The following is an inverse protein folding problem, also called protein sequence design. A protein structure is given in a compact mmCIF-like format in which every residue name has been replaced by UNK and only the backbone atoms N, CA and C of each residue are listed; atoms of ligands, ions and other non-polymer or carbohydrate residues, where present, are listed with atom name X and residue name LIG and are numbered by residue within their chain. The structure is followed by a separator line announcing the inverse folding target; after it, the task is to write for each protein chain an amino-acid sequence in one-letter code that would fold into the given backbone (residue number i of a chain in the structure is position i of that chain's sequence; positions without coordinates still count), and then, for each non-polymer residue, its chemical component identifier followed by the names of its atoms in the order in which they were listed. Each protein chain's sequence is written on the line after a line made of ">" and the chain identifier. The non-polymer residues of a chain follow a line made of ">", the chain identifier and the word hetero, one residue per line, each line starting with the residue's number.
data_IF_742241833474
#
_entry.id   IF_742241833474
#
_cell.length_a   1.000
_cell.length_b   1.000
_cell.length_c   1.000
_cell.angle_alpha   90.00
_cell.angle_beta   90.00
_cell.angle_gamma   90.00
#
_symmetry.space_group_name_H-M   'P 1'
#
loop_
_entity.id
_entity.type
_entity.pdbx_description
1 polymer ?
#
# COMPACT_ATOMS: atom_id res chain seq x y z
N UNK A 1 -0.82 6.53 -13.00
CA UNK A 1 -0.51 5.37 -11.93
C UNK A 1 -1.61 5.15 -11.31
N UNK A 2 -2.60 3.87 -11.88
CA UNK A 2 -4.10 3.70 -11.57
C UNK A 2 -4.25 2.57 -10.64
N UNK A 3 -4.93 2.94 -9.44
CA UNK A 3 -5.15 1.45 -8.90
C UNK A 3 -6.52 1.65 -8.37
N UNK A 4 -7.17 0.34 -9.08
CA UNK A 4 -9.01 0.28 -8.72
C UNK A 4 -9.84 -0.30 -7.44
N UNK A 5 -10.83 0.47 -6.90
CA UNK A 5 -11.08 -0.54 -6.11
C UNK A 5 -11.80 -1.87 -5.84
N UNK A 6 -11.89 -2.72 -5.31
CA UNK A 6 -12.26 -3.96 -5.51
C UNK A 6 -13.32 -3.37 -5.05
N UNK A 7 -14.55 -4.55 -5.74
CA UNK A 7 -15.86 -5.20 -4.97
C UNK A 7 -15.47 -6.08 -4.13
N UNK A 8 -14.76 -6.75 -4.34
CA UNK A 8 -14.50 -7.90 -3.10
C UNK A 8 -12.97 -8.41 -3.36
N UNK A 9 -12.18 -8.76 -2.29
CA UNK A 9 -11.12 -9.21 -2.07
C UNK A 9 -10.55 -10.02 -2.72
N UNK A 10 -11.23 -11.02 -3.51
CA UNK A 10 -10.69 -11.81 -4.11
C UNK A 10 -10.15 -12.19 -5.72
N UNK A 11 -8.70 -13.19 -6.20
CA UNK A 11 -8.50 -13.82 -7.29
C UNK A 11 -9.74 -14.12 -7.83
N UNK A 12 -9.62 -13.79 -9.47
CA UNK A 12 -9.10 -12.63 -10.30
C UNK A 12 -9.30 -11.14 -9.73
N UNK A 13 -8.49 -11.00 -9.66
CA UNK A 13 -8.94 -9.43 -9.21
C UNK A 13 -9.44 -8.47 -9.82
N UNK A 14 -9.43 -8.74 -11.35
CA UNK A 14 -9.72 -8.24 -12.84
C UNK A 14 -11.57 -8.05 -12.48
N UNK A 15 -11.54 -9.43 -12.30
CA UNK A 15 -13.10 -9.27 -12.27
C UNK A 15 -14.02 -8.44 -10.93
N UNK A 16 -13.70 -8.65 -9.92
CA UNK A 16 -14.13 -7.77 -9.47
C UNK A 16 -13.35 -6.14 -9.06
N UNK A 17 -12.98 -5.51 -9.71
CA UNK A 17 -12.10 -4.12 -10.24
C UNK A 17 -13.28 -3.18 -10.66
N UNK A 18 -13.74 -2.23 -10.00
CA UNK A 18 -14.86 -1.06 -10.27
C UNK A 18 -13.81 -0.02 -11.30
N UNK A 19 -14.59 -0.29 -12.02
CA UNK A 19 -13.80 0.72 -13.11
C UNK A 19 -13.78 2.23 -13.05
N UNK A 20 -15.21 2.49 -12.75
CA UNK A 20 -15.42 4.07 -12.21
C UNK A 20 -14.90 4.39 -11.05
N UNK A 21 -14.14 3.76 -9.98
CA UNK A 21 -13.84 3.98 -8.62
C UNK A 21 -12.56 3.24 -8.73
N UNK A 22 -11.26 4.61 -8.84
CA UNK A 22 -9.91 4.36 -8.43
C UNK A 22 -8.82 5.72 -7.78
N UNK A 23 -7.95 5.36 -7.42
CA UNK A 23 -6.97 5.76 -7.18
C UNK A 23 -5.78 6.20 -8.70
N UNK A 24 -5.61 7.49 -8.25
CA UNK A 24 -4.39 7.92 -9.46
C UNK A 24 -3.37 8.36 -8.78
N UNK A 25 -2.20 7.86 -8.82
CA UNK A 25 -0.73 7.86 -8.55
C UNK A 25 -0.01 9.10 -9.56
N UNK A 26 0.87 10.02 -9.32
CA UNK A 26 2.02 10.28 -9.91
C UNK A 26 3.01 9.19 -10.10
N UNK A 27 3.55 9.29 -11.98
CA UNK A 27 4.48 8.32 -12.30
C UNK A 27 5.35 8.70 -11.88
N UNK A 28 5.91 10.23 -11.76
CA UNK A 28 7.19 10.74 -11.28
C UNK A 28 7.03 11.03 -9.82
N UNK A 29 7.62 10.72 -9.08
CA UNK A 29 7.87 10.69 -7.60
C UNK A 29 8.76 11.72 -7.41
N UNK A 30 9.83 12.53 -8.35
CA UNK A 30 9.92 13.66 -8.17
C UNK A 30 9.44 14.95 -8.61
N UNK A 31 8.14 14.83 -9.57
CA UNK A 31 7.02 15.94 -9.76
C UNK A 31 6.04 16.11 -8.78
N UNK A 32 5.88 15.11 -8.06
CA UNK A 32 4.73 14.83 -6.76
C UNK A 32 5.52 15.65 -5.74
N UNK A 33 6.74 15.16 -5.49
CA UNK A 33 8.04 15.88 -4.81
C UNK A 33 7.65 17.30 -4.44
N UNK A 34 7.71 17.75 -5.76
CA UNK A 34 7.63 19.00 -6.38
C UNK A 34 6.66 19.72 -5.86
N UNK A 35 5.36 19.13 -6.32
CA UNK A 35 4.00 19.81 -6.23
C UNK A 35 3.79 19.96 -4.64
N UNK A 36 4.38 19.41 -3.56
CA UNK A 36 4.18 19.35 -2.42
C UNK A 36 4.70 20.56 -1.74
N UNK A 37 5.99 21.13 -2.47
CA UNK A 37 6.31 22.38 -2.40
C UNK A 37 7.86 22.31 -1.39
N UNK A 38 8.25 23.25 -0.82
CA UNK A 38 9.80 23.51 -0.54
C UNK A 38 9.65 22.91 0.71
N UNK A 39 8.53 22.93 1.53
CA UNK A 39 8.70 22.35 3.27
C UNK A 39 8.70 20.47 3.20
N UNK A 40 8.26 20.31 2.01
CA UNK A 40 7.90 18.76 1.97
C UNK A 40 9.34 18.31 1.67
N UNK A 41 9.98 18.98 0.99
CA UNK A 41 11.22 18.46 0.06
C UNK A 41 12.46 18.61 1.11
N UNK A 42 12.56 19.19 1.70
CA UNK A 42 13.36 19.74 3.08
C UNK A 42 13.31 18.55 4.13
N UNK A 43 12.34 18.44 4.45
CA UNK A 43 11.93 17.75 5.55
C UNK A 43 11.92 15.77 4.82
N UNK A 44 11.87 15.78 3.80
CA UNK A 44 12.14 14.64 2.73
C UNK A 44 13.76 14.30 2.97
N UNK A 45 15.01 15.48 2.59
CA UNK A 45 16.01 16.13 2.52
C UNK A 45 16.51 14.96 3.77
N UNK A 46 15.99 15.54 5.50
CA UNK A 46 16.02 15.40 6.55
C UNK A 46 15.80 13.74 6.53
N UNK A 47 14.81 12.71 6.07
CA UNK A 47 14.64 11.51 6.58
C UNK A 47 12.98 11.52 7.14
N UNK A 48 12.54 12.62 7.31
CA UNK A 48 10.93 12.64 7.76
C UNK A 48 10.53 12.02 6.34
N UNK A 49 9.64 10.68 6.59
CA UNK A 49 8.86 10.21 5.87
C UNK A 49 7.16 10.16 6.31
N UNK A 50 6.88 10.37 7.28
CA UNK A 50 5.75 10.91 7.93
C UNK A 50 5.01 12.16 7.09
N UNK A 51 5.52 13.19 6.74
CA UNK A 51 4.99 14.12 5.98
C UNK A 51 3.88 13.91 5.07
N UNK A 52 2.80 14.78 5.36
CA UNK A 52 1.52 14.42 4.53
C UNK A 52 0.62 12.94 4.92
N UNK A 53 1.00 12.46 5.99
CA UNK A 53 0.58 10.89 6.61
C UNK A 53 0.33 10.17 5.86
N UNK A 54 2.37 9.80 5.03
CA UNK A 54 2.38 8.71 4.44
C UNK A 54 1.79 8.56 2.89
N UNK A 55 1.33 9.49 3.03
CA UNK A 55 0.89 9.54 1.06
C UNK A 55 1.55 9.66 0.22
N UNK A 56 2.78 10.25 0.43
CA UNK A 56 4.58 10.29 -1.21
C UNK A 56 4.64 8.79 -0.85
N UNK A 57 5.13 7.90 0.76
CA UNK A 57 5.14 6.15 0.68
C UNK A 57 4.03 5.89 -0.05
N UNK A 58 2.86 6.10 -0.03
CA UNK A 58 1.89 5.49 -0.56
C UNK A 58 2.16 5.04 -2.15
N UNK A 59 2.61 6.81 -2.74
CA UNK A 59 2.78 7.01 -3.79
C UNK A 59 3.97 5.79 -4.15
N UNK A 60 5.26 6.26 -3.68
CA UNK A 60 6.28 6.18 -4.13
C UNK A 60 6.21 4.02 -4.11
N UNK A 61 5.69 3.64 -3.21
CA UNK A 61 5.11 2.02 -3.30
C UNK A 61 4.31 1.36 -4.79
N UNK A 62 3.20 2.59 -4.66
CA UNK A 62 2.19 2.43 -5.99
C UNK A 62 3.17 2.41 -7.63
N UNK A 63 4.06 3.52 -7.12
CA UNK A 63 5.20 3.65 -8.29
C UNK A 63 6.11 2.30 -8.91
N UNK A 64 6.84 1.68 -7.51
CA UNK A 64 7.50 0.99 -7.70
C UNK A 64 7.01 -0.79 -8.16
N UNK A 65 5.39 -1.00 -7.77
CA UNK A 65 5.12 -2.30 -7.76
C UNK A 65 4.38 -2.42 -9.44
N UNK A 66 3.80 -0.89 -10.05
CA UNK A 66 3.84 -0.99 -11.32
C UNK A 66 4.99 -1.29 -12.29
N UNK A 67 5.90 -0.59 -11.59
CA UNK A 67 7.48 -0.85 -12.45
C UNK A 67 7.64 -2.57 -11.98
N UNK A 68 7.30 -2.70 -11.45
CA UNK A 68 7.60 -4.28 -11.12
C UNK A 68 6.45 -5.37 -11.48
N UNK A 69 5.80 -4.23 -12.57
CA UNK A 69 4.71 -4.95 -13.62
C UNK A 69 2.99 -5.69 -13.18
N UNK A 70 3.12 -4.95 -11.63
CA UNK A 70 1.67 -5.51 -10.93
C UNK A 70 1.21 -4.26 -11.37
N UNK A 71 -0.69 -5.23 -11.22
CA UNK A 71 -1.72 -4.78 -11.30
C UNK A 71 -1.69 -3.70 -10.09
N UNK A 72 -2.35 -2.47 -9.68
CA UNK A 72 -2.88 -1.88 -8.44
C UNK A 72 -4.18 -2.01 -8.19
N UNK A 73 -4.72 -2.53 -7.32
CA UNK A 73 -6.02 -2.87 -6.25
C UNK A 73 -5.55 -2.18 -4.83
N UNK A 74 -7.28 -1.46 -4.67
CA UNK A 74 -7.26 -1.53 -3.17
C UNK A 74 -8.67 -2.04 -2.90
N UNK A 75 -8.39 -1.96 -1.74
CA UNK A 75 -9.79 -2.17 -1.27
C UNK A 75 -10.82 -1.17 -0.21
N UNK A 76 -11.53 -0.99 -0.34
CA UNK A 76 -12.42 0.24 0.68
C UNK A 76 -14.21 0.09 0.72
N UNK A 77 -14.28 -0.13 2.47
CA UNK A 77 -15.67 -0.02 2.79
C UNK A 77 -15.93 1.17 3.19
N UNK A 78 -17.07 1.52 2.82
CA UNK A 78 -17.80 3.26 3.36
C UNK A 78 -17.04 3.84 4.75
N UNK A 79 -16.63 3.12 5.52
CA UNK A 79 -16.05 4.02 6.62
C UNK A 79 -15.19 3.38 7.37
N UNK A 80 -15.22 2.04 7.25
CA UNK A 80 -14.29 1.26 8.35
C UNK A 80 -13.18 0.72 8.18
N UNK A 81 -12.78 0.12 6.77
CA UNK A 81 -11.89 -0.55 6.20
C UNK A 81 -11.27 -0.14 5.10
N UNK A 82 -9.93 0.39 4.90
CA UNK A 82 -9.27 0.91 4.18
C UNK A 82 -8.07 -0.05 3.94
N UNK A 83 -7.34 -0.87 2.98
CA UNK A 83 -6.68 -1.82 2.57
C UNK A 83 -5.52 -0.91 1.26
N UNK A 84 -4.55 -0.02 1.77
CA UNK A 84 -3.69 0.66 0.44
C UNK A 84 -3.74 -0.05 -0.58
N UNK A 85 -3.06 -1.27 -0.58
CA UNK A 85 -2.70 -2.59 -1.95
C UNK A 85 -3.25 -3.86 -1.64
N UNK A 86 -3.89 -3.93 -2.94
CA UNK A 86 -3.70 -5.63 -2.68
C UNK A 86 -3.29 -6.17 -4.64
N UNK A 87 -2.29 -7.39 -3.54
CA UNK A 87 -1.23 -7.87 -4.84
C UNK A 87 -1.42 -9.38 -5.29
N UNK A 88 -0.91 -9.55 -6.53
CA UNK A 88 -1.11 -11.28 -6.47
C UNK A 88 0.57 -11.77 -6.07
N UNK A 89 0.79 -12.02 -5.36
CA UNK A 89 1.71 -12.52 -4.37
C UNK A 89 1.69 -14.40 -4.46
N UNK A 90 3.00 -14.91 -4.76
CA UNK A 90 3.19 -16.21 -4.16
C UNK A 90 1.45 -17.42 -5.23
N UNK A 91 1.12 -16.78 -6.15
CA UNK A 91 -0.19 -16.89 -6.39
C UNK A 91 -1.37 -16.68 -5.86
N UNK A 92 -1.17 -16.48 -4.60
CA UNK A 92 -2.78 -15.65 -3.80
C UNK A 92 -2.87 -13.98 -3.74
N UNK A 93 -4.18 -13.95 -3.54
CA UNK A 93 -3.92 -12.77 -3.35
C UNK A 93 -3.57 -12.36 -1.72
N UNK A 94 -3.06 -10.81 -1.72
CA UNK A 94 -2.13 -10.39 -0.87
C UNK A 94 -2.61 -9.24 0.09
N UNK A 95 -2.73 -8.70 0.95
CA UNK A 95 -2.92 -7.29 1.40
C UNK A 95 -1.98 -7.18 1.52
N UNK A 96 -1.78 -5.78 1.23
CA UNK A 96 -0.64 -5.17 1.92
C UNK A 96 -0.82 -3.74 2.09
N UNK A 97 -0.37 -3.14 3.16
CA UNK A 97 0.12 -1.98 4.31
C UNK A 97 1.11 -1.13 4.02
N UNK A 98 0.78 0.15 3.60
CA UNK A 98 2.29 0.87 3.95
C UNK A 98 2.09 1.73 4.95
N UNK A 99 3.28 1.66 6.00
CA UNK A 99 3.34 2.60 7.15
C UNK A 99 4.20 3.64 6.97
N UNK A 100 4.47 4.80 7.00
CA UNK A 100 5.23 5.76 7.68
C UNK A 100 5.41 5.99 8.79
N UNK A 101 4.67 5.24 9.55
CA UNK A 101 5.07 5.00 11.32
C UNK A 101 5.22 3.61 12.02
N UNK A 102 5.92 2.96 12.77
CA UNK A 102 5.73 2.09 13.32
C UNK A 102 4.58 1.60 14.37
N UNK A 103 4.33 1.78 14.63
CA UNK A 103 3.62 1.91 16.14
C UNK A 103 2.26 2.41 15.77
N UNK A 104 1.54 2.09 14.85
CA UNK A 104 -0.07 1.98 14.79
C UNK A 104 0.24 0.31 14.62
N UNK A 105 -1.13 0.44 15.44
CA UNK A 105 -1.78 -0.86 15.53
C UNK A 105 -2.73 -1.28 14.79
N UNK A 106 -2.62 -0.94 13.25
CA UNK A 106 -3.48 -0.94 12.21
C UNK A 106 -4.65 -2.41 12.09
N UNK A 107 -5.82 -1.98 12.82
CA UNK A 107 -6.95 -3.26 12.48
C UNK A 107 -7.41 -3.62 11.25
N UNK A 108 -6.99 -2.72 10.38
CA UNK A 108 -6.89 -3.50 8.84
C UNK A 108 -6.70 -5.02 8.97
N UNK A 109 -5.30 -5.17 8.82
CA UNK A 109 -4.88 -7.13 8.82
C UNK A 109 -5.80 -7.92 9.61
N UNK A 110 -6.30 -7.58 10.68
CA UNK A 110 -7.39 -8.45 11.74
C UNK A 110 -8.14 -8.23 11.22
N UNK A 111 -9.08 -7.33 10.62
CA UNK A 111 -10.60 -7.44 10.13
C UNK A 111 -10.29 -8.34 9.07
N UNK A 112 -9.59 -7.92 8.11
CA UNK A 112 -9.36 -9.15 7.05
C UNK A 112 -9.27 -10.46 7.60
N UNK A 113 -8.14 -11.01 8.00
CA UNK A 113 -8.17 -12.47 8.91
C UNK A 113 -9.60 -12.81 9.50
N UNK A 114 -10.27 -12.33 10.09
CA UNK A 114 -11.31 -12.48 10.75
C UNK A 114 -12.75 -12.52 10.05
N UNK A 115 -12.82 -11.60 9.03
CA UNK A 115 -14.08 -11.09 8.29
C UNK A 115 -14.14 -11.60 6.90
N UNK A 116 -12.82 -11.79 6.00
CA UNK A 116 -12.35 -12.12 4.83
C UNK A 116 -11.79 -13.29 4.30
N UNK A 117 -11.48 -13.53 5.45
CA UNK A 117 -10.73 -15.32 5.36
C UNK A 117 -9.35 -14.98 4.66
N UNK A 118 -8.16 -13.72 4.94
CA UNK A 118 -6.96 -14.33 4.73
C UNK A 118 -6.29 -14.20 6.10
N UNK A 119 -4.74 -15.54 5.48
CA UNK A 119 -4.20 -15.85 6.73
C UNK A 119 -3.15 -14.64 6.53
N UNK A 120 -2.61 -14.26 5.59
CA UNK A 120 -1.43 -13.50 5.31
C UNK A 120 -1.69 -12.16 4.57
N UNK A 121 -0.56 -11.28 5.24
CA UNK A 121 -0.41 -9.68 4.87
C UNK A 121 0.73 -9.27 5.27
N UNK A 122 1.10 -8.70 4.07
CA UNK A 122 2.52 -7.78 3.90
C UNK A 122 2.48 -5.80 4.26
N UNK A 123 3.75 -5.82 5.15
CA UNK A 123 3.34 -4.53 5.61
C UNK A 123 4.61 -4.03 5.23
N UNK A 124 4.82 -3.26 4.64
CA UNK A 124 5.91 -1.89 4.35
C UNK A 124 6.09 -1.05 5.07
N UNK A 125 6.84 -1.06 5.79
CA UNK A 125 7.69 0.46 6.54
C UNK A 125 9.25 0.95 6.55
N UNK A 126 9.72 1.75 7.42
CA UNK A 126 10.66 2.20 7.55
C UNK A 126 12.14 1.42 8.56
N UNK A 127 10.93 0.69 9.11
CA UNK A 127 11.79 -0.50 9.96
C UNK A 127 11.77 -1.76 9.43
N UNK A 128 12.76 -2.66 10.55
CA UNK A 128 13.23 -3.92 10.38
C UNK A 128 12.39 -5.11 9.78
N UNK A 129 12.52 -6.12 8.94
CA UNK A 129 11.90 -7.00 8.83
C UNK A 129 11.66 -7.97 10.31
N UNK A 130 10.19 -7.72 9.56
CA UNK A 130 9.59 -8.99 11.31
C UNK A 130 7.97 -9.52 11.02
N UNK A 131 8.29 -11.00 11.35
CA UNK A 131 7.15 -11.59 11.02
C UNK A 131 6.05 -12.41 12.27
N UNK A 132 4.58 -11.66 12.44
CA UNK A 132 4.28 -11.95 13.39
C UNK A 132 2.43 -12.33 12.90
N UNK A 133 2.14 -13.28 13.44
CA UNK A 133 0.47 -13.44 13.13
C UNK A 133 0.16 -13.73 11.88
N UNK A 134 1.06 -14.45 11.06
CA UNK A 134 0.59 -14.19 9.42
C UNK A 134 1.19 -12.69 8.91
N UNK A 135 1.44 -12.09 9.34
CA UNK A 135 1.66 -10.38 8.92
C UNK A 135 3.19 -10.77 8.78
N UNK A 136 3.83 -10.42 7.60
CA UNK A 136 4.87 -10.16 6.90
C UNK A 136 5.34 -8.70 6.85
N UNK A 137 6.42 -8.01 7.99
CA UNK A 137 6.89 -6.47 7.60
C UNK A 137 8.10 -6.93 6.57
N UNK A 138 8.15 -6.01 5.90
CA UNK A 138 9.32 -5.68 5.37
C UNK A 138 9.90 -4.24 5.26
N UNK A 139 10.83 -3.80 5.63
CA UNK A 139 11.83 -2.35 5.45
C UNK A 139 11.09 -2.56 3.67
N UNK A 140 10.72 -0.86 3.43
CA UNK A 140 9.85 -0.33 2.21
C UNK A 140 10.71 -0.39 1.39
N UNK A 141 11.85 -0.74 1.05
CA UNK A 141 13.18 -0.76 -0.38
C UNK A 141 12.33 -2.25 -0.14
N UNK A 142 12.47 -2.90 0.18
CA UNK A 142 12.02 -4.19 -0.62
C UNK A 142 10.71 -4.50 -1.18
N UNK A 143 10.16 -3.38 -1.39
CA UNK A 143 8.54 -3.77 -2.29
C UNK A 143 8.93 -3.68 -3.72
N UNK A 144 10.27 -3.80 -3.86
CA UNK A 144 10.62 -3.90 -5.53
C UNK A 144 11.27 -5.37 -5.54
N UNK A 145 10.93 -6.54 -4.72
CA UNK A 145 10.81 -7.73 -4.60
C UNK A 145 9.21 -8.34 -4.59
N UNK A 146 8.52 -7.41 -4.15
CA UNK A 146 7.02 -7.72 -4.13
C UNK A 146 6.64 -8.59 -5.27
#
# INVERSE_FOLDING_TARGET
>A
NICFNLSSPKLPFTSYAKHDIFKVYFKDIGLLSGYYGAEVQQALMFGDMQIKNGALLEAVVADILMKSGKKLYYFSTNTTLEVDFFIKYDGEATPLEVKSADNTKSKTMKTLFENYGFDRGIKLSMGNYDKTDGVTKYPIYMAMFL
#
